data_IF_639357108648
#
_entry.id   IF_639357108648
#
_cell.length_a   1.000
_cell.length_b   1.000
_cell.length_c   1.000
_cell.angle_alpha   90.00
_cell.angle_beta   90.00
_cell.angle_gamma   90.00
#
_symmetry.space_group_name_H-M   'P 1'
#
loop_
_entity.id
_entity.type
_entity.pdbx_description
1 polymer ?
#
# COMPACT_ATOMS: atom_id res chain seq x y z
N UNK A 1 18.00 10.51 14.91
CA UNK A 1 17.29 10.27 13.55
C UNK A 1 17.18 8.67 13.52
N UNK A 2 15.84 8.57 12.81
CA UNK A 2 15.65 7.37 12.35
C UNK A 2 16.56 6.49 11.81
N UNK A 3 17.70 6.69 11.20
CA UNK A 3 18.25 6.45 10.41
C UNK A 3 18.07 5.42 9.12
N UNK A 4 16.87 5.72 8.58
CA UNK A 4 16.32 4.86 7.65
C UNK A 4 15.81 6.08 6.51
N UNK A 5 15.82 5.73 5.03
CA UNK A 5 15.61 6.81 4.31
C UNK A 5 13.81 6.69 3.83
N UNK A 6 13.15 5.83 4.45
CA UNK A 6 11.38 5.77 4.65
C UNK A 6 11.17 5.19 6.21
N UNK A 7 9.89 5.81 6.37
CA UNK A 7 8.94 4.93 7.63
C UNK A 7 9.03 3.95 7.08
N UNK A 8 9.04 3.24 7.57
CA UNK A 8 8.96 1.29 7.88
C UNK A 8 8.16 0.74 8.84
N UNK A 9 7.02 0.01 8.96
CA UNK A 9 6.03 -0.54 10.47
C UNK A 9 7.90 -1.77 10.65
N UNK A 10 7.13 -2.25 12.09
CA UNK A 10 8.10 -2.72 12.62
C UNK A 10 8.42 -4.17 12.15
N UNK A 11 7.70 -4.39 10.88
CA UNK A 11 8.12 -6.11 10.15
C UNK A 11 8.91 -5.63 8.99
N UNK A 12 9.38 -3.94 8.88
CA UNK A 12 10.39 -3.98 7.85
C UNK A 12 9.69 -3.69 6.68
N UNK A 13 8.42 -3.84 6.23
CA UNK A 13 7.62 -2.91 4.98
C UNK A 13 7.68 -1.60 4.48
N UNK A 14 7.42 -0.91 3.64
CA UNK A 14 7.41 0.42 3.77
C UNK A 14 5.76 0.92 4.84
N UNK A 15 5.94 1.70 5.11
CA UNK A 15 4.90 2.42 6.41
C UNK A 15 3.92 3.31 5.47
N UNK A 16 4.61 4.41 4.51
CA UNK A 16 3.91 5.42 3.46
C UNK A 16 4.19 5.28 2.01
N UNK A 17 2.84 5.22 1.37
CA UNK A 17 3.86 5.66 0.16
C UNK A 17 3.26 4.18 -0.85
N UNK A 18 2.74 2.88 -0.23
CA UNK A 18 2.94 1.64 -0.96
C UNK A 18 1.09 1.18 -0.30
N UNK A 19 0.93 0.85 -1.94
CA UNK A 19 -0.66 -0.01 -1.78
C UNK A 19 -0.63 -1.29 -1.51
N UNK A 20 -1.27 -1.86 -0.70
CA UNK A 20 -1.06 -3.21 -0.09
C UNK A 20 -1.76 -4.30 -0.84
N UNK A 21 -2.81 -3.95 -1.58
CA UNK A 21 -3.84 -4.74 -2.07
C UNK A 21 -3.54 -5.83 -2.76
N UNK A 22 -3.61 -6.99 -2.84
CA UNK A 22 -2.66 -7.58 -3.84
C UNK A 22 -3.61 -7.41 -5.34
N UNK A 23 -2.78 -7.69 -6.27
CA UNK A 23 -2.81 -6.99 -7.68
C UNK A 23 -4.00 -8.15 -8.27
N UNK A 24 -3.99 -9.32 -8.36
CA UNK A 24 -5.05 -10.43 -9.27
C UNK A 24 -5.78 -10.77 -7.92
N UNK A 25 -6.96 -10.16 -7.66
CA UNK A 25 -8.09 -10.55 -6.84
C UNK A 25 -9.15 -10.50 -7.21
N UNK A 26 -9.97 -11.83 -6.94
CA UNK A 26 -11.42 -12.06 -7.64
C UNK A 26 -12.01 -10.68 -7.64
N UNK A 27 -11.86 -9.60 -6.43
CA UNK A 27 -12.75 -8.85 -6.20
C UNK A 27 -12.87 -7.38 -7.41
N UNK A 28 -11.63 -7.57 -7.82
CA UNK A 28 -10.97 -6.21 -8.93
C UNK A 28 -12.11 -6.02 -10.16
N UNK A 29 -12.57 -6.91 -10.64
CA UNK A 29 -13.68 -7.14 -11.21
C UNK A 29 -15.00 -6.33 -10.97
N UNK A 30 -15.06 -5.90 -9.54
CA UNK A 30 -16.19 -5.40 -8.33
C UNK A 30 -16.08 -3.84 -7.81
N UNK A 31 -15.03 -3.49 -8.89
CA UNK A 31 -14.28 -2.43 -7.94
C UNK A 31 -14.92 -1.18 -9.05
N UNK A 32 -15.68 -0.55 -9.12
CA UNK A 32 -16.26 0.34 -10.19
C UNK A 32 -15.47 1.68 -9.65
N UNK A 33 -15.06 2.26 -8.77
CA UNK A 33 -14.21 3.25 -8.79
C UNK A 33 -13.19 3.30 -6.81
N UNK A 34 -12.14 3.94 -7.40
CA UNK A 34 -11.34 3.83 -5.90
C UNK A 34 -11.28 5.15 -5.24
N UNK A 35 -11.43 5.28 -4.04
CA UNK A 35 -11.82 6.43 -3.28
C UNK A 35 -10.50 7.13 -3.50
N UNK A 36 -9.36 7.10 -3.43
CA UNK A 36 -8.13 7.73 -3.71
C UNK A 36 -7.16 7.60 -4.96
N UNK A 37 -7.33 8.81 -5.56
CA UNK A 37 -6.57 8.96 -6.57
C UNK A 37 -4.90 9.03 -6.72
N UNK A 38 -4.46 8.23 -5.99
CA UNK A 38 -2.90 7.67 -5.98
C UNK A 38 -2.71 6.57 -5.43
#
# INVERSE_FOLDING_TARGET
PIGREKPLTPWGRTALGNRTRKIKKYSDSLILRRRKSR
#
